data_IF_319885355402
#
_entry.id   IF_319885355402
#
_cell.length_a   1.000
_cell.length_b   1.000
_cell.length_c   1.000
_cell.angle_alpha   90.00
_cell.angle_beta   90.00
_cell.angle_gamma   90.00
#
_symmetry.space_group_name_H-M   'P 1'
#
loop_
_entity.id
_entity.type
_entity.pdbx_description
1 polymer ?
#
# COMPACT_ATOMS: atom_id res chain seq x y z
N UNK A 1 -68.81 9.21 14.09
CA UNK A 1 -68.67 7.77 14.98
C UNK A 1 -68.82 6.56 14.18
N UNK A 2 -67.52 6.50 13.67
CA UNK A 2 -67.48 4.66 13.48
C UNK A 2 -65.69 4.30 12.99
N UNK A 3 -65.57 3.78 14.14
CA UNK A 3 -64.23 2.41 14.33
C UNK A 3 -63.18 2.48 13.54
N UNK A 4 -62.03 2.31 14.04
CA UNK A 4 -60.56 2.25 13.60
C UNK A 4 -60.51 0.26 13.64
N UNK A 5 -60.28 -0.28 11.68
CA UNK A 5 -59.80 -1.55 11.52
C UNK A 5 -58.27 -1.23 11.45
N UNK A 6 -57.60 -1.90 12.51
CA UNK A 6 -56.11 -2.60 12.27
C UNK A 6 -56.12 -3.50 11.31
N UNK A 7 -55.95 -3.45 10.22
CA UNK A 7 -54.99 -4.85 9.19
C UNK A 7 -53.68 -4.72 9.51
N UNK A 8 -53.59 -5.28 10.45
CA UNK A 8 -51.95 -5.95 10.37
C UNK A 8 -51.53 -6.98 9.44
N UNK A 9 -50.67 -6.78 8.94
CA UNK A 9 -49.67 -7.89 8.15
C UNK A 9 -48.64 -7.91 8.67
N UNK A 10 -48.46 -9.07 8.83
CA UNK A 10 -47.54 -10.16 9.07
C UNK A 10 -45.88 -9.76 8.52
N UNK A 11 -45.30 -9.86 9.38
CA UNK A 11 -43.48 -10.32 9.40
C UNK A 11 -43.45 -11.18 8.47
N UNK A 12 -42.55 -11.93 7.17
CA UNK A 12 -42.40 -12.75 6.69
C UNK A 12 -41.14 -11.92 6.07
N UNK A 13 -40.04 -12.30 6.70
CA UNK A 13 -38.30 -12.48 6.19
C UNK A 13 -38.43 -12.77 4.98
N UNK A 14 -37.44 -11.53 4.30
CA UNK A 14 -37.30 -11.77 2.47
C UNK A 14 -35.77 -11.74 3.19
N UNK A 15 -35.02 -12.54 3.29
CA UNK A 15 -33.70 -13.21 3.13
C UNK A 15 -32.89 -13.05 1.70
N UNK A 16 -33.20 -11.56 1.45
CA UNK A 16 -32.11 -11.66 -0.09
C UNK A 16 -31.03 -11.82 0.09
N UNK A 17 -30.12 -12.66 0.11
CA UNK A 17 -28.94 -12.72 -0.52
C UNK A 17 -28.59 -11.79 -0.99
N UNK A 18 -26.99 -11.56 -0.73
CA UNK A 18 -26.41 -10.39 -2.05
C UNK A 18 -26.10 -11.00 -3.14
N UNK A 19 -26.55 -10.71 -3.94
CA UNK A 19 -25.67 -11.45 -5.56
C UNK A 19 -24.89 -11.00 -5.75
N UNK A 20 -23.94 -11.76 -6.85
CA UNK A 20 -22.53 -11.34 -7.51
C UNK A 20 -22.77 -10.36 -8.37
N UNK A 21 -21.85 -9.73 -9.32
CA UNK A 21 -22.51 -8.90 -10.21
C UNK A 21 -22.59 -9.32 -11.33
N UNK A 22 -22.59 -10.66 -11.27
CA UNK A 22 -23.35 -11.35 -12.64
C UNK A 22 -24.69 -12.00 -12.09
N UNK A 23 -25.25 -11.53 -10.88
CA UNK A 23 -26.85 -12.21 -10.19
C UNK A 23 -27.10 -13.72 -9.79
N UNK A 24 -25.52 -13.97 -9.20
CA UNK A 24 -25.60 -15.38 -8.78
C UNK A 24 -25.39 -15.09 -7.35
N UNK A 25 -26.16 -16.32 -6.41
CA UNK A 25 -26.35 -16.22 -4.83
C UNK A 25 -24.74 -16.20 -4.52
N UNK A 26 -24.47 -14.89 -4.11
CA UNK A 26 -23.12 -15.38 -3.36
C UNK A 26 -23.22 -16.08 -1.87
N UNK A 27 -22.66 -17.13 -2.09
CA UNK A 27 -22.83 -17.71 -0.89
C UNK A 27 -21.99 -17.00 0.44
N UNK A 28 -22.73 -16.81 1.62
CA UNK A 28 -22.24 -16.26 2.29
C UNK A 28 -20.84 -16.54 2.82
N UNK A 29 -19.91 -15.43 2.65
CA UNK A 29 -18.47 -15.59 2.31
C UNK A 29 -18.15 -15.51 3.87
N UNK A 30 -17.58 -16.42 4.84
CA UNK A 30 -17.74 -16.56 5.81
C UNK A 30 -16.39 -15.36 6.26
N UNK A 31 -17.47 -14.04 7.07
CA UNK A 31 -17.01 -13.18 7.36
C UNK A 31 -15.08 -12.98 7.75
N UNK A 32 -14.23 -11.81 7.08
CA UNK A 32 -12.78 -11.97 7.62
C UNK A 32 -12.31 -12.40 9.19
N UNK A 33 -12.78 -13.51 9.69
CA UNK A 33 -12.12 -13.77 10.65
C UNK A 33 -10.87 -12.88 11.05
N UNK A 34 -11.17 -11.89 12.14
CA UNK A 34 -10.24 -11.09 12.34
C UNK A 34 -9.16 -11.68 13.16
N UNK A 35 -7.89 -12.46 12.67
CA UNK A 35 -7.27 -13.74 13.02
C UNK A 35 -5.94 -14.18 12.20
N UNK A 36 -5.23 -12.59 12.76
CA UNK A 36 -3.83 -12.42 12.50
C UNK A 36 -3.89 -10.62 12.83
N UNK A 37 -2.95 -11.08 13.97
CA UNK A 37 -2.68 -9.66 14.78
C UNK A 37 -1.21 -9.17 14.21
N UNK A 38 -1.22 -9.27 13.12
CA UNK A 38 0.10 -8.51 12.42
C UNK A 38 -1.10 -7.20 12.04
N UNK A 39 0.10 -6.24 12.32
CA UNK A 39 -0.43 -4.61 11.96
C UNK A 39 -0.04 -4.82 9.89
N UNK A 40 -1.26 -4.82 9.80
CA UNK A 40 -1.37 -5.41 8.55
C UNK A 40 -3.03 -4.32 7.67
N UNK A 41 -3.12 -3.52 7.74
CA UNK A 41 -4.21 -2.52 6.63
C UNK A 41 -4.30 -3.15 5.87
N UNK A 42 -5.44 -2.93 4.79
CA UNK A 42 -5.31 -2.77 3.20
C UNK A 42 -4.15 -3.63 2.72
N UNK A 43 -3.97 -4.80 1.88
CA UNK A 43 -3.10 -4.88 1.04
C UNK A 43 -3.31 -3.36 -0.21
N UNK A 44 -1.89 -2.76 -0.17
CA UNK A 44 -1.81 -1.85 -0.74
C UNK A 44 -2.10 -2.52 -2.59
N UNK A 45 -3.22 -1.92 -3.39
CA UNK A 45 -3.14 -2.54 -4.62
C UNK A 45 -3.02 -1.02 -5.84
N UNK A 46 -2.45 -0.05 -4.86
CA UNK A 46 -1.36 0.99 -5.39
C UNK A 46 -0.50 0.72 -6.05
N UNK A 47 -0.34 0.61 -7.61
CA UNK A 47 0.93 -0.05 -8.41
C UNK A 47 1.68 1.36 -8.37
N UNK A 48 1.37 1.96 -8.53
CA UNK A 48 2.47 3.88 -8.69
C UNK A 48 3.01 3.79 -7.25
N UNK A 49 2.38 3.48 -6.27
CA UNK A 49 2.83 3.34 -4.74
C UNK A 49 3.84 2.03 -4.56
N UNK A 50 3.53 1.10 -5.01
CA UNK A 50 4.46 0.29 -4.94
C UNK A 50 5.60 0.22 -5.68
N UNK A 51 5.59 1.03 -6.97
CA UNK A 51 6.52 1.34 -8.08
C UNK A 51 7.65 2.48 -7.28
N UNK A 52 6.75 3.21 -6.42
CA UNK A 52 7.62 4.67 -5.98
C UNK A 52 8.31 4.36 -4.95
N UNK A 53 7.63 3.10 -3.86
CA UNK A 53 8.64 2.48 -2.68
C UNK A 53 9.48 1.34 -3.00
N UNK A 54 9.54 0.80 -4.50
CA UNK A 54 10.25 0.08 -4.29
C UNK A 54 11.59 0.73 -5.05
N UNK A 55 11.58 1.76 -6.21
CA UNK A 55 12.61 2.34 -7.30
C UNK A 55 13.43 3.07 -5.69
N UNK A 56 12.71 4.27 -4.86
CA UNK A 56 13.10 4.87 -2.98
C UNK A 56 13.94 3.71 -2.79
N UNK A 57 13.79 2.60 -2.52
CA UNK A 57 14.28 1.59 -1.95
C UNK A 57 15.74 0.94 -2.76
N UNK A 58 15.33 1.28 -3.66
CA UNK A 58 16.75 0.24 -4.71
C UNK A 58 17.90 1.25 -4.42
N UNK A 59 17.67 2.95 -4.39
CA UNK A 59 18.22 4.18 -4.06
C UNK A 59 18.44 4.02 -2.52
N UNK A 60 18.43 3.37 -1.63
CA UNK A 60 18.73 3.29 -0.32
C UNK A 60 17.43 4.49 0.52
N UNK A 61 16.87 4.88 0.29
CA UNK A 61 16.17 6.22 0.86
C UNK A 61 15.68 5.68 2.08
N UNK A 62 14.99 4.48 2.64
CA UNK A 62 14.09 4.39 3.41
C UNK A 62 15.09 3.38 4.55
N UNK A 63 14.72 4.08 6.08
CA UNK A 63 15.22 3.78 7.10
C UNK A 63 14.11 3.11 8.03
N UNK A 64 14.20 1.85 8.83
CA UNK A 64 13.44 1.72 10.08
C UNK A 64 13.92 1.99 11.21
N UNK A 65 12.90 2.51 11.99
CA UNK A 65 13.63 3.36 12.79
C UNK A 65 12.45 2.68 14.47
N UNK A 66 13.66 2.63 15.42
CA UNK A 66 12.85 1.74 16.86
C UNK A 66 11.95 0.76 16.72
N UNK A 67 11.36 0.73 17.68
CA UNK A 67 11.34 -0.88 18.15
C UNK A 67 9.44 -0.85 17.08
N UNK A 68 8.93 0.03 16.70
CA UNK A 68 7.86 -0.03 16.28
C UNK A 68 8.15 0.37 14.62
N UNK A 69 9.43 -0.04 14.53
CA UNK A 69 9.77 -0.04 12.92
C UNK A 69 9.04 0.82 12.18
N UNK A 70 9.39 2.41 12.60
CA UNK A 70 8.71 3.53 12.14
C UNK A 70 9.37 3.72 10.90
N UNK A 71 8.62 3.69 9.28
CA UNK A 71 9.45 4.80 8.26
C UNK A 71 9.77 5.81 8.19
N UNK A 72 10.91 6.15 7.71
CA UNK A 72 11.54 7.25 7.45
C UNK A 72 12.50 7.03 6.06
N UNK A 73 12.42 8.21 5.14
CA UNK A 73 12.84 8.77 4.15
C UNK A 73 13.88 9.40 4.46
N UNK A 74 15.30 9.55 3.48
CA UNK A 74 16.55 10.43 3.90
C UNK A 74 16.11 11.64 3.14
N UNK A 75 16.07 12.66 3.30
CA UNK A 75 15.19 13.87 2.75
C UNK A 75 16.75 14.33 1.76
N UNK A 76 17.83 14.25 1.42
CA UNK A 76 18.44 14.65 0.46
C UNK A 76 19.51 13.60 -0.29
N UNK A 77 18.76 12.40 -0.32
CA UNK A 77 19.49 11.92 -0.87
C UNK A 77 20.06 10.29 -0.01
N UNK A 78 21.06 9.20 -0.52
CA UNK A 78 21.28 7.93 0.08
C UNK A 78 22.44 8.42 0.92
N UNK A 79 23.21 9.57 0.98
CA UNK A 79 24.19 10.06 1.92
C UNK A 79 23.99 10.54 2.49
N UNK A 80 22.46 11.39 3.27
CA UNK A 80 22.30 12.27 3.82
C UNK A 80 21.80 12.02 5.11
N UNK A 81 22.12 12.70 6.43
CA UNK A 81 22.15 11.99 7.97
C UNK A 81 20.55 12.02 8.01
N UNK A 82 19.95 13.39 7.55
CA UNK A 82 18.79 14.16 7.42
C UNK A 82 17.24 12.97 7.11
N UNK A 83 16.52 12.69 7.93
CA UNK A 83 15.05 11.94 7.52
C UNK A 83 14.52 12.76 8.01
N UNK A 84 13.35 12.22 7.31
CA UNK A 84 11.70 12.74 7.16
C UNK A 84 11.02 11.98 7.41
N UNK A 85 9.79 11.48 7.98
CA UNK A 85 8.59 10.39 8.73
C UNK A 85 8.11 10.50 7.49
N UNK A 86 7.46 9.25 6.52
CA UNK A 86 6.84 8.97 5.30
C UNK A 86 5.50 9.26 6.27
N UNK A 87 4.69 9.31 4.98
CA UNK A 87 3.48 9.36 5.30
C UNK A 87 2.20 7.83 5.39
N UNK A 88 1.88 7.59 5.90
CA UNK A 88 1.05 6.60 6.91
C UNK A 88 0.81 5.10 5.82
N UNK A 89 0.64 5.61 4.79
CA UNK A 89 -0.38 4.90 3.48
C UNK A 89 1.42 4.52 3.07
N UNK A 90 2.23 4.77 2.65
CA UNK A 90 3.80 4.69 2.26
C UNK A 90 4.40 4.01 3.01
N UNK A 91 3.98 4.17 4.29
CA UNK A 91 4.94 3.45 5.56
C UNK A 91 4.35 1.81 5.71
N UNK A 92 2.98 1.68 5.23
CA UNK A 92 2.31 0.30 5.24
C UNK A 92 2.59 -0.22 3.67
N UNK A 93 2.94 0.41 2.89
CA UNK A 93 3.41 -0.32 1.74
C UNK A 93 4.61 -0.80 1.94
N UNK A 94 5.82 -0.22 2.10
CA UNK A 94 6.83 -0.32 2.51
C UNK A 94 6.89 -1.94 3.69
N UNK A 95 6.23 -1.67 4.69
CA UNK A 95 5.49 -3.04 5.25
C UNK A 95 5.28 -3.93 4.58
N UNK A 96 4.42 -4.02 3.49
CA UNK A 96 4.04 -4.82 3.07
C UNK A 96 4.96 -5.31 1.84
N UNK A 97 5.75 -4.88 1.36
CA UNK A 97 7.10 -5.27 0.71
C UNK A 97 8.65 -6.13 1.43
N UNK A 98 8.28 -5.21 2.30
CA UNK A 98 9.58 -6.34 3.33
C UNK A 98 8.49 -7.56 3.75
N UNK A 99 7.62 -7.67 4.15
CA UNK A 99 6.47 -8.93 4.35
C UNK A 99 6.57 -10.04 3.05
N UNK A 100 6.51 -8.94 2.28
CA UNK A 100 6.39 -9.84 0.58
C UNK A 100 7.69 -10.36 0.14
N UNK A 101 8.63 -10.04 0.75
CA UNK A 101 11.00 -10.20 0.97
C UNK A 101 10.98 -9.34 -0.52
N UNK A 102 10.07 -8.98 -1.16
CA UNK A 102 10.85 -7.87 -2.10
C UNK A 102 11.67 -6.79 -1.55
N UNK A 103 11.52 -6.51 -0.40
CA UNK A 103 12.44 -5.38 0.30
C UNK A 103 13.38 -6.48 1.30
N UNK A 104 14.27 -6.25 1.81
CA UNK A 104 15.40 -6.75 3.02
C UNK A 104 15.61 -6.02 4.14
N UNK A 105 16.21 -6.07 4.89
CA UNK A 105 16.55 -5.01 6.27
C UNK A 105 17.53 -5.43 6.14
N UNK A 106 18.52 -4.06 6.19
CA UNK A 106 20.01 -4.02 5.92
C UNK A 106 20.63 -3.40 7.06
N UNK A 107 22.19 -2.92 7.14
CA UNK A 107 22.70 -2.61 8.32
C UNK A 107 21.79 -1.17 9.29
N UNK A 108 22.62 -1.38 10.31
CA UNK A 108 21.94 0.07 10.92
C UNK A 108 22.53 1.04 11.14
N UNK A 109 22.07 2.10 11.25
CA UNK A 109 23.47 3.89 10.78
C UNK A 109 22.41 4.79 11.73
N UNK A 110 23.68 5.46 12.24
CA UNK A 110 22.69 6.65 13.08
C UNK A 110 22.18 7.30 11.93
N UNK A 111 20.99 8.02 12.25
CA UNK A 111 20.63 9.37 11.60
C UNK A 111 19.83 10.49 12.52
N UNK A 112 19.49 11.52 11.91
CA UNK A 112 18.85 12.34 12.96
C UNK A 112 17.72 13.00 12.02
N UNK A 113 16.47 12.97 13.01
CA UNK A 113 14.90 13.36 12.75
C UNK A 113 14.77 14.65 13.18
N UNK A 114 15.30 15.62 13.00
CA UNK A 114 15.14 17.22 13.18
C UNK A 114 16.19 17.41 13.96
N UNK A 115 16.02 17.31 15.45
CA UNK A 115 16.87 17.68 16.86
C UNK A 115 17.20 16.49 17.40
N UNK A 116 16.63 15.16 16.68
CA UNK A 116 16.80 14.05 17.55
C UNK A 116 17.75 13.07 16.77
N UNK A 117 18.70 12.30 17.85
CA UNK A 117 19.29 11.13 16.90
C UNK A 117 18.79 10.29 17.59
N UNK A 118 18.50 9.55 15.49
CA UNK A 118 18.13 7.95 15.86
C UNK A 118 19.10 7.19 15.20
N UNK A 119 19.11 5.67 15.72
CA UNK A 119 19.31 4.85 15.08
C UNK A 119 18.14 3.98 14.11
N UNK A 120 18.57 4.33 12.46
CA UNK A 120 17.90 3.15 11.88
C UNK A 120 18.21 2.40 10.71
N UNK A 121 17.76 1.28 10.54
CA UNK A 121 17.63 0.24 9.99
C UNK A 121 17.57 0.05 8.74
N UNK A 122 18.63 0.34 7.29
CA UNK A 122 18.08 0.27 6.03
C UNK A 122 17.56 -0.67 5.45
N UNK A 123 16.62 0.15 4.81
CA UNK A 123 15.50 -1.22 3.64
C UNK A 123 16.40 -1.27 2.22
N UNK A 124 16.41 -2.12 2.26
CA UNK A 124 17.93 -2.05 1.03
C UNK A 124 16.71 -3.57 -0.06
N UNK A 125 16.68 -2.67 -1.46
CA UNK A 125 16.15 -3.86 -2.43
C UNK A 125 17.53 -4.86 -3.23
N UNK A 126 16.75 -6.21 -3.01
CA UNK A 126 17.64 -7.23 -3.45
C UNK A 126 17.87 -7.29 -4.45
N UNK A 127 19.13 -7.79 -5.48
CA UNK A 127 19.16 -8.17 -6.98
C UNK A 127 18.19 -8.21 -7.42
N UNK A 128 17.31 -9.43 -7.14
CA UNK A 128 16.00 -9.99 -8.06
C UNK A 128 15.27 -8.40 -7.96
N UNK A 129 15.02 -7.85 -6.73
CA UNK A 129 13.48 -6.86 -7.18
C UNK A 129 14.20 -5.45 -7.67
N UNK A 130 15.67 -5.29 -7.70
CA UNK A 130 16.55 -4.23 -8.02
C UNK A 130 16.11 -4.87 -10.40
N UNK A 131 16.39 -5.48 -10.57
CA UNK A 131 16.50 -6.05 -12.01
C UNK A 131 14.26 -6.38 -12.22
N UNK A 132 13.92 -6.69 -11.18
CA UNK A 132 12.10 -6.64 -11.77
C UNK A 132 11.92 -4.74 -11.88
N UNK A 133 12.68 -4.45 -11.00
CA UNK A 133 12.05 -2.50 -11.08
C UNK A 133 12.55 -2.11 -12.39
N UNK A 134 13.54 -2.23 -12.79
CA UNK A 134 14.67 -2.03 -14.06
C UNK A 134 13.90 -2.52 -15.37
N UNK A 135 13.77 -3.41 -15.29
CA UNK A 135 12.94 -4.19 -16.34
C UNK A 135 11.28 -3.18 -16.74
N UNK A 136 10.54 -3.08 -15.48
CA UNK A 136 9.71 -2.35 -15.63
C UNK A 136 9.55 -0.76 -15.86
N UNK A 137 10.65 0.18 -15.57
CA UNK A 137 11.16 1.08 -15.85
C UNK A 137 11.52 1.12 -17.44
N UNK A 138 11.71 0.03 -17.89
CA UNK A 138 12.14 0.24 -19.60
C UNK A 138 10.56 -0.20 -20.11
N UNK A 139 10.04 -1.16 -19.50
CA UNK A 139 8.71 -1.42 -20.20
C UNK A 139 7.75 -0.50 -20.06
N UNK A 140 7.54 0.56 -18.96
CA UNK A 140 7.04 1.46 -18.99
C UNK A 140 7.23 2.71 -19.49
N UNK A 141 8.29 2.82 -19.96
CA UNK A 141 8.54 3.44 -21.54
C UNK A 141 8.54 3.20 -22.72
N UNK A 142 7.79 2.42 -23.44
CA UNK A 142 7.91 1.75 -24.90
C UNK A 142 8.83 2.87 -26.07
N UNK A 143 9.32 3.14 -26.75
CA UNK A 143 10.02 4.40 -27.31
C UNK A 143 8.87 4.35 -28.83
N UNK A 144 7.85 3.50 -28.91
CA UNK A 144 6.44 3.01 -29.96
C UNK A 144 5.77 3.72 -29.53
N UNK A 145 5.35 4.37 -27.84
CA UNK A 145 4.06 4.72 -27.45
C UNK A 145 4.44 6.42 -27.10
N UNK A 146 4.16 6.73 -29.11
CA UNK A 146 4.05 8.51 -29.19
C UNK A 146 2.84 8.18 -28.20
N UNK A 147 2.98 10.02 -27.50
CA UNK A 147 1.83 10.36 -27.33
C UNK A 147 1.71 11.14 -28.45
N UNK A 148 0.37 10.67 -29.00
CA UNK A 148 -0.67 11.44 -29.77
C UNK A 148 -1.22 12.71 -28.75
N UNK A 149 -0.24 13.68 -29.29
CA UNK A 149 -0.57 15.25 -28.80
C UNK A 149 -1.49 15.93 -29.46
N UNK A 150 -1.93 15.27 -31.10
CA UNK A 150 -2.86 15.80 -31.95
C UNK A 150 -4.53 15.58 -31.74
N UNK A 151 -4.66 16.29 -30.78
CA UNK A 151 -5.71 17.19 -30.61
C UNK A 151 -5.96 18.25 -29.09
N UNK A 152 -5.26 19.66 -29.30
CA UNK A 152 -5.99 20.87 -28.81
C UNK A 152 -5.47 21.97 -29.92
N UNK A 153 -5.81 21.71 -31.10
CA UNK A 153 -7.21 23.15 -31.45
C UNK A 153 -8.34 22.93 -32.37
N UNK A 154 -9.41 23.20 -31.57
CA UNK A 154 -10.31 23.64 -32.10
C UNK A 154 -10.85 25.17 -30.88
#
# INVERSE_FOLDING_TARGET
MVVAMTTTHTSTGDTGGQLDLFGNPTPDDPSPSSGSGRRGGPETNDVDLVRHVAGNATRGLYLLVGRGERVYARADGPDSDHVVRVPRYEEDAVHQLLARSWLTRGGTHPVRCGAASLQGTAVLAPKATRTRVARWEHLARPANWHTDTRKAHR
#
